data_IF_361593754921
#
_entry.id   IF_361593754921
#
_cell.length_a   1.000
_cell.length_b   1.000
_cell.length_c   1.000
_cell.angle_alpha   90.00
_cell.angle_beta   90.00
_cell.angle_gamma   90.00
#
_symmetry.space_group_name_H-M   'P 1'
#
loop_
_entity.id
_entity.type
_entity.pdbx_description
1 polymer ?
#
# COMPACT_ATOMS: atom_id res chain seq x y z
N UNK A 1 -6.31 -15.85 9.24
CA UNK A 1 -7.13 -14.07 9.00
C UNK A 1 -6.26 -13.62 7.60
N UNK A 2 -5.08 -14.03 7.76
CA UNK A 2 -3.94 -14.21 6.50
C UNK A 2 -4.61 -15.01 5.08
N UNK A 3 -4.89 -16.24 5.30
CA UNK A 3 -5.42 -16.36 4.65
C UNK A 3 -6.43 -16.50 3.82
N UNK A 4 -7.65 -15.86 4.61
CA UNK A 4 -8.73 -15.22 4.17
C UNK A 4 -8.77 -13.98 3.34
N UNK A 5 -7.97 -13.38 4.03
CA UNK A 5 -7.57 -12.01 3.08
C UNK A 5 -6.79 -12.21 1.86
N UNK A 6 -6.04 -13.00 1.85
CA UNK A 6 -5.30 -14.01 0.46
C UNK A 6 -6.70 -14.28 -0.60
N UNK A 7 -7.65 -14.88 0.07
CA UNK A 7 -8.79 -15.12 -1.27
C UNK A 7 -9.91 -13.62 -0.91
N UNK A 8 -9.95 -13.37 -0.33
CA UNK A 8 -10.94 -12.23 -0.62
C UNK A 8 -10.15 -11.17 -1.76
N UNK A 9 -8.80 -11.02 -1.76
CA UNK A 9 -8.01 -10.71 -2.76
C UNK A 9 -8.22 -11.78 -4.46
N UNK A 10 -7.89 -12.62 -4.49
CA UNK A 10 -7.92 -13.51 -5.15
C UNK A 10 -9.39 -13.47 -6.21
N UNK A 11 -10.34 -13.28 -4.86
CA UNK A 11 -12.05 -13.16 -5.87
C UNK A 11 -12.18 -12.08 -6.19
N UNK A 12 -10.99 -10.98 -6.05
CA UNK A 12 -11.60 -9.21 -6.62
C UNK A 12 -10.90 -9.57 -7.78
N UNK A 13 -9.40 -10.55 -7.68
CA UNK A 13 -8.83 -10.53 -9.34
C UNK A 13 -9.54 -11.61 -10.04
N UNK A 14 -10.02 -12.17 -9.59
CA UNK A 14 -11.31 -13.46 -10.14
C UNK A 14 -11.92 -13.05 -11.13
N UNK A 15 -12.70 -11.88 -11.04
CA UNK A 15 -13.71 -11.47 -10.90
C UNK A 15 -12.99 -10.11 -12.08
N UNK A 16 -12.06 -9.54 -11.80
CA UNK A 16 -11.13 -8.53 -13.15
C UNK A 16 -11.00 -9.54 -13.92
N UNK A 17 -10.73 -10.96 -14.32
CA UNK A 17 -10.36 -11.48 -15.38
C UNK A 17 -11.93 -11.96 -16.22
N UNK A 18 -12.50 -12.67 -15.48
CA UNK A 18 -13.54 -13.21 -16.04
C UNK A 18 -14.70 -12.52 -16.73
N UNK A 19 -15.21 -11.13 -15.70
CA UNK A 19 -16.06 -10.56 -15.97
C UNK A 19 -15.63 -9.54 -17.57
N UNK A 20 -16.08 -9.61 -18.22
CA UNK A 20 -15.52 -8.72 -19.45
C UNK A 20 -16.31 -7.16 -19.55
N UNK A 21 -17.50 -7.00 -18.98
CA UNK A 21 -17.88 -5.56 -19.18
C UNK A 21 -17.75 -4.96 -17.69
N UNK A 22 -17.06 -3.69 -18.53
CA UNK A 22 -17.04 -2.69 -17.00
C UNK A 22 -17.90 -2.64 -16.03
N UNK A 23 -19.25 -2.82 -16.38
CA UNK A 23 -20.47 -2.19 -15.45
C UNK A 23 -20.55 -3.34 -14.66
N UNK A 24 -20.59 -4.21 -14.92
CA UNK A 24 -20.98 -5.86 -14.71
C UNK A 24 -19.45 -5.69 -13.33
N UNK A 25 -18.39 -5.65 -13.74
CA UNK A 25 -17.49 -5.49 -12.61
C UNK A 25 -17.27 -4.71 -11.79
N UNK A 26 -17.50 -3.26 -11.87
CA UNK A 26 -17.45 -2.57 -10.89
C UNK A 26 -19.02 -2.88 -9.88
N UNK A 27 -19.92 -3.36 -10.66
CA UNK A 27 -20.96 -3.40 -9.69
C UNK A 27 -20.84 -5.00 -8.67
N UNK A 28 -19.90 -5.89 -9.05
CA UNK A 28 -19.48 -7.19 -8.30
C UNK A 28 -18.37 -6.64 -7.00
N UNK A 29 -17.87 -5.96 -7.42
CA UNK A 29 -16.51 -5.29 -6.49
C UNK A 29 -17.43 -4.64 -5.44
N UNK A 30 -18.60 -3.63 -6.21
CA UNK A 30 -18.85 -2.28 -5.02
C UNK A 30 -20.06 -3.56 -4.12
N UNK A 31 -20.28 -4.60 -4.60
CA UNK A 31 -21.58 -5.34 -3.66
C UNK A 31 -20.66 -5.85 -2.60
N UNK A 32 -19.38 -6.79 -3.49
CA UNK A 32 -18.45 -7.34 -2.31
C UNK A 32 -17.80 -6.50 -1.20
N UNK A 33 -17.57 -5.47 -1.46
CA UNK A 33 -17.05 -4.64 -0.72
C UNK A 33 -18.03 -4.12 0.15
N UNK A 34 -19.12 -3.94 -0.06
CA UNK A 34 -20.59 -3.48 0.41
C UNK A 34 -20.81 -4.41 1.90
N UNK A 35 -20.52 -5.73 1.10
CA UNK A 35 -20.99 -6.85 2.18
C UNK A 35 -19.87 -7.19 2.93
N UNK A 36 -18.79 -6.98 2.54
CA UNK A 36 -17.55 -7.02 3.68
C UNK A 36 -17.65 -5.77 5.06
N UNK A 37 -17.98 -4.78 4.55
CA UNK A 37 -18.04 -3.52 5.50
C UNK A 37 -19.50 -3.77 6.52
N UNK A 38 -20.67 -4.06 5.81
CA UNK A 38 -21.50 -4.83 6.41
C UNK A 38 -21.38 -5.79 7.78
N UNK A 39 -20.62 -6.38 6.74
CA UNK A 39 -20.16 -7.64 7.72
C UNK A 39 -19.15 -7.40 9.21
N UNK A 40 -18.58 -6.63 8.84
CA UNK A 40 -17.19 -5.92 9.52
C UNK A 40 -18.07 -5.45 10.71
N UNK A 41 -18.91 -4.66 10.60
CA UNK A 41 -20.11 -3.74 11.38
C UNK A 41 -20.63 -4.45 12.43
N UNK A 42 -21.46 -5.14 11.60
CA UNK A 42 -22.42 -6.45 12.46
C UNK A 42 -20.96 -7.42 13.75
N UNK A 43 -20.17 -7.70 13.31
CA UNK A 43 -19.42 -8.48 14.32
C UNK A 43 -19.07 -7.20 15.55
N UNK A 44 -18.65 -5.82 15.22
CA UNK A 44 -18.63 -4.81 16.51
C UNK A 44 -19.93 -4.89 17.18
N UNK A 45 -20.72 -5.06 16.52
CA UNK A 45 -22.39 -4.92 17.58
C UNK A 45 -22.35 -6.24 18.73
N UNK A 46 -21.41 -7.62 17.41
CA UNK A 46 -21.57 -8.47 18.61
C UNK A 46 -20.69 -8.60 19.84
N UNK A 47 -19.99 -7.73 20.04
CA UNK A 47 -19.34 -6.83 21.19
C UNK A 47 -17.26 -7.16 20.24
N UNK A 48 -17.40 -7.38 19.49
CA UNK A 48 -15.36 -7.91 19.06
C UNK A 48 -14.99 -6.38 19.13
N UNK A 49 -13.81 -5.86 19.96
CA UNK A 49 -13.40 -4.38 19.58
C UNK A 49 -12.42 -4.35 18.08
N UNK A 50 -11.95 -3.29 17.28
CA UNK A 50 -11.22 -3.55 16.75
C UNK A 50 -10.13 -3.33 17.57
N UNK A 51 -9.09 -4.34 16.72
CA UNK A 51 -7.73 -4.37 17.58
C UNK A 51 -6.97 -4.84 16.05
N UNK A 52 -5.71 -3.68 16.05
CA UNK A 52 -5.02 -3.99 15.17
C UNK A 52 -3.92 -5.21 15.44
N UNK A 53 -3.21 -5.34 17.00
CA UNK A 53 -2.31 -6.14 17.02
C UNK A 53 -2.28 -7.49 16.85
N UNK A 54 -3.92 -7.79 17.45
CA UNK A 54 -4.84 -8.90 16.88
C UNK A 54 -5.10 -9.61 16.13
N UNK A 55 -5.37 -8.64 14.83
CA UNK A 55 -5.84 -8.68 13.29
C UNK A 55 -7.26 -8.91 13.38
N UNK A 56 -8.26 -8.74 14.63
CA UNK A 56 -9.55 -8.83 14.46
C UNK A 56 -10.31 -9.45 13.44
N UNK A 57 -11.08 -10.51 13.39
CA UNK A 57 -12.01 -10.56 12.33
C UNK A 57 -12.80 -9.68 11.72
N UNK A 58 -13.09 -8.80 12.89
CA UNK A 58 -13.81 -7.01 12.23
C UNK A 58 -12.95 -6.19 11.73
N UNK A 59 -11.68 -5.83 11.98
CA UNK A 59 -10.18 -5.18 11.56
C UNK A 59 -10.47 -5.77 10.13
N UNK A 60 -10.38 -6.67 10.02
CA UNK A 60 -10.00 -7.86 8.69
C UNK A 60 -10.85 -7.57 7.58
N UNK A 61 -12.21 -7.75 8.09
CA UNK A 61 -13.67 -7.51 7.02
C UNK A 61 -13.83 -6.09 6.72
N UNK A 62 -13.43 -4.88 7.57
CA UNK A 62 -13.22 -3.63 7.14
C UNK A 62 -11.93 -3.39 6.57
N UNK A 63 -11.10 -3.63 6.50
CA UNK A 63 -9.66 -3.04 6.03
C UNK A 63 -10.19 -3.82 4.52
N UNK A 64 -10.70 -5.07 4.15
CA UNK A 64 -10.81 -5.33 2.95
C UNK A 64 -11.83 -5.09 2.15
N UNK A 65 -13.16 -4.70 2.99
CA UNK A 65 -13.95 -3.47 2.28
C UNK A 65 -13.61 -2.63 1.55
N UNK A 66 -12.90 -1.78 2.55
CA UNK A 66 -12.79 -0.28 2.57
C UNK A 66 -11.78 -0.23 1.17
N UNK A 67 -10.59 -1.54 1.15
CA UNK A 67 -9.99 -2.34 -0.14
C UNK A 67 -10.54 -2.20 -1.55
N UNK A 68 -11.56 -2.60 -1.49
CA UNK A 68 -12.56 -3.18 -2.27
C UNK A 68 -13.18 -2.03 -3.02
N UNK A 69 -13.24 -0.69 -2.41
CA UNK A 69 -13.71 0.26 -2.52
C UNK A 69 -12.63 1.17 -3.20
N UNK A 70 -11.33 1.15 -2.68
CA UNK A 70 -10.06 2.04 -3.42
C UNK A 70 -10.10 1.54 -4.73
N UNK A 71 -10.09 0.31 -4.68
CA UNK A 71 -10.40 -0.96 -5.98
C UNK A 71 -10.91 0.10 -7.43
N UNK A 72 -12.08 0.00 -6.65
CA UNK A 72 -13.26 0.39 -7.59
C UNK A 72 -13.02 1.81 -8.14
N UNK A 73 -12.64 2.61 -6.56
CA UNK A 73 -12.17 4.07 -7.24
C UNK A 73 -11.08 4.24 -8.20
N UNK A 74 -9.50 4.09 -8.15
CA UNK A 74 -8.98 3.40 -8.90
C UNK A 74 -9.18 2.93 -10.21
N UNK A 75 -9.95 2.01 -10.27
CA UNK A 75 -10.46 1.74 -11.20
C UNK A 75 -11.02 2.36 -12.17
N UNK A 76 -12.17 3.27 -11.68
CA UNK A 76 -13.22 4.28 -12.18
C UNK A 76 -12.09 4.89 -13.05
N UNK A 77 -11.13 5.75 -12.02
CA UNK A 77 -10.62 7.18 -12.62
C UNK A 77 -9.54 6.38 -13.62
N UNK A 78 -8.72 5.35 -13.66
CA UNK A 78 -7.71 4.67 -14.35
C UNK A 78 -8.49 4.33 -15.94
N UNK A 79 -9.74 3.48 -15.88
CA UNK A 79 -10.35 2.46 -16.78
C UNK A 79 -11.39 3.20 -17.50
N UNK A 80 -11.92 4.30 -16.71
CA UNK A 80 -12.72 4.90 -17.13
C UNK A 80 -13.08 6.27 -17.77
N UNK A 81 -12.50 7.16 -16.27
CA UNK A 81 -11.89 8.04 -16.67
C UNK A 81 -10.39 8.61 -17.98
N UNK A 82 -10.21 7.64 -17.92
CA UNK A 82 -8.66 7.25 -18.46
C UNK A 82 -7.88 8.49 -18.14
N UNK A 83 -7.39 9.02 -16.69
CA UNK A 83 -6.93 9.81 -16.38
C UNK A 83 -5.45 8.73 -16.10
N UNK A 84 -4.22 8.94 -16.57
CA UNK A 84 -3.11 7.43 -16.26
C UNK A 84 -1.94 8.06 -15.97
N UNK A 85 -2.10 9.85 -16.22
CA UNK A 85 -0.41 10.36 -15.80
C UNK A 85 -0.07 10.45 -14.20
N UNK A 86 -1.26 10.68 -13.38
CA UNK A 86 -0.34 10.60 -12.06
C UNK A 86 -0.01 9.44 -11.70
N UNK A 87 -0.85 8.60 -12.24
CA UNK A 87 -0.81 7.08 -11.66
C UNK A 87 0.73 5.90 -12.62
N UNK A 88 1.17 6.46 -13.06
CA UNK A 88 2.73 5.83 -14.03
C UNK A 88 3.45 5.48 -13.08
N UNK A 89 3.42 6.36 -11.58
CA UNK A 89 4.69 6.07 -10.68
C UNK A 89 3.97 4.74 -9.70
N UNK A 90 3.21 4.93 -9.63
CA UNK A 90 1.88 3.49 -9.11
C UNK A 90 2.17 2.01 -9.98
N UNK A 91 2.22 2.69 -11.58
CA UNK A 91 2.14 1.55 -12.78
C UNK A 91 3.61 0.67 -12.51
N UNK A 92 4.11 1.73 -12.29
CA UNK A 92 6.36 1.36 -11.89
C UNK A 92 6.70 0.46 -10.95
N UNK A 93 5.68 1.10 -9.74
CA UNK A 93 5.72 0.26 -8.30
C UNK A 93 5.03 -0.99 -8.27
N UNK A 94 3.80 -1.18 -9.00
CA UNK A 94 3.03 -2.43 -9.22
C UNK A 94 3.94 -3.38 -10.40
N UNK A 95 4.31 -2.94 -11.18
CA UNK A 95 5.50 -4.30 -12.45
C UNK A 95 6.66 -4.47 -11.93
N UNK A 96 6.89 -3.67 -11.02
CA UNK A 96 8.29 -4.49 -10.01
C UNK A 96 7.99 -4.88 -8.69
N UNK A 97 6.65 -4.80 -8.37
CA UNK A 97 6.52 -4.95 -6.76
C UNK A 97 6.96 -6.29 -5.99
N UNK A 98 7.56 -7.21 -6.87
CA UNK A 98 7.90 -8.13 -6.10
C UNK A 98 9.21 -8.07 -5.91
N UNK A 99 10.35 -7.52 -6.50
CA UNK A 99 11.53 -6.83 -6.70
C UNK A 99 11.73 -5.83 -5.38
N UNK A 100 10.68 -4.64 -5.47
CA UNK A 100 10.47 -4.04 -4.40
C UNK A 100 10.92 -4.02 -3.09
N UNK A 101 8.94 -5.48 -3.45
CA UNK A 101 8.96 -6.03 -2.05
C UNK A 101 10.11 -6.64 -1.36
N UNK A 102 11.03 -7.44 -1.99
CA UNK A 102 12.20 -8.05 -1.46
C UNK A 102 13.16 -7.24 -1.06
N UNK A 103 13.51 -5.84 -1.89
CA UNK A 103 14.17 -4.97 -1.53
C UNK A 103 14.04 -4.02 -0.17
N UNK A 104 12.47 -3.70 -0.12
CA UNK A 104 12.09 -3.20 1.28
C UNK A 104 11.97 -4.14 2.31
N UNK A 105 11.81 -5.79 2.00
CA UNK A 105 11.93 -6.32 3.42
C UNK A 105 13.25 -6.60 3.48
N UNK A 106 14.05 -6.40 2.92
CA UNK A 106 16.00 -6.34 3.41
C UNK A 106 16.37 -5.04 4.33
N UNK A 107 15.47 -4.24 4.65
CA UNK A 107 15.49 -2.87 5.01
C UNK A 107 16.96 -1.67 3.97
N UNK A 108 16.61 -2.43 3.18
CA UNK A 108 17.47 -1.75 2.47
C UNK A 108 18.08 -0.48 2.11
N UNK A 109 16.82 0.44 2.20
CA UNK A 109 16.60 1.88 1.87
C UNK A 109 17.38 2.23 4.02
N UNK A 110 16.84 1.96 5.31
CA UNK A 110 16.92 2.15 6.34
C UNK A 110 18.90 1.72 6.74
N UNK A 111 19.02 0.59 6.46
CA UNK A 111 20.63 0.53 5.95
C UNK A 111 21.03 0.91 5.37
N UNK A 112 21.35 1.47 4.89
CA UNK A 112 22.21 2.21 3.39
C UNK A 112 22.30 3.71 4.25
N UNK A 113 21.33 3.82 4.78
CA UNK A 113 21.31 5.67 5.05
C UNK A 113 22.12 5.59 6.64
N UNK A 114 21.98 4.12 7.63
CA UNK A 114 22.21 4.59 8.88
C UNK A 114 23.70 3.63 8.67
N UNK A 115 24.23 3.33 7.78
CA UNK A 115 25.66 2.67 7.45
C UNK A 115 26.19 4.22 7.50
N UNK A 116 25.49 5.17 6.91
CA UNK A 116 26.53 6.32 7.49
C UNK A 116 26.39 7.14 8.22
N UNK A 117 26.66 6.57 9.21
CA UNK A 117 27.38 7.42 10.48
C UNK A 117 28.43 8.32 10.85
N UNK A 118 28.45 9.67 10.99
CA UNK A 118 29.52 10.64 11.96
C UNK A 118 29.97 10.47 13.07
N UNK A 119 30.88 9.61 13.23
CA UNK A 119 31.66 9.57 14.58
C UNK A 119 31.30 8.81 15.63
N UNK A 120 30.17 8.46 15.60
CA UNK A 120 29.62 7.56 16.59
C UNK A 120 27.98 6.90 16.04
N UNK A 121 27.74 6.42 16.23
CA UNK A 121 26.70 5.14 16.07
C UNK A 121 25.17 6.14 16.14
N UNK A 122 25.15 7.06 17.10
CA UNK A 122 24.08 7.53 17.05
C UNK A 122 23.81 8.81 16.68
N UNK A 123 24.75 9.16 15.74
CA UNK A 123 24.88 10.28 14.81
C UNK A 123 24.94 9.58 13.37
N UNK A 124 23.94 9.05 12.92
CA UNK A 124 22.88 8.48 11.62
C UNK A 124 22.77 9.73 10.90
N UNK A 125 22.63 9.28 9.75
CA UNK A 125 21.67 10.80 8.50
C UNK A 125 20.32 10.62 8.64
N UNK A 126 19.49 9.33 9.29
CA UNK A 126 18.58 8.86 9.21
C UNK A 126 17.93 9.89 10.54
N UNK A 127 18.78 9.79 11.57
CA UNK A 127 17.90 11.18 12.52
C UNK A 127 18.62 12.50 12.66
N UNK A 128 19.69 12.43 11.62
CA UNK A 128 19.46 13.80 11.07
C UNK A 128 18.38 14.45 10.47
N UNK A 129 17.94 13.98 9.49
CA UNK A 129 16.98 13.92 8.30
C UNK A 129 15.84 14.01 9.37
N UNK A 130 15.49 13.32 9.86
CA UNK A 130 14.57 12.91 10.76
C UNK A 130 13.99 14.28 11.62
N UNK A 131 15.26 14.68 12.45
CA UNK A 131 15.55 16.05 13.38
C UNK A 131 15.32 17.38 12.55
N UNK A 132 15.92 17.16 11.25
CA UNK A 132 15.55 18.53 10.74
C UNK A 132 14.40 18.30 10.15
N UNK A 133 13.86 17.58 9.25
CA UNK A 133 12.33 17.63 9.31
C UNK A 133 11.28 17.77 10.29
N UNK A 134 11.63 17.10 11.27
CA UNK A 134 10.83 17.76 12.53
C UNK A 134 11.19 18.98 12.77
N UNK A 135 12.25 19.94 12.70
CA UNK A 135 12.36 21.03 12.94
C UNK A 135 11.64 22.39 11.87
N UNK A 136 11.97 21.65 10.65
CA UNK A 136 11.03 22.68 9.62
C UNK A 136 9.43 22.43 9.67
N UNK A 137 9.29 21.32 10.34
CA UNK A 137 7.48 21.05 10.53
C UNK A 137 7.28 21.30 11.53
N UNK A 138 8.01 22.19 12.32
CA UNK A 138 7.55 22.16 14.36
C UNK A 138 6.71 21.30 15.16
N UNK A 139 6.89 19.24 14.68
CA UNK A 139 6.22 18.93 14.92
C UNK A 139 6.63 17.20 14.63
N UNK A 140 6.78 16.00 15.84
CA UNK A 140 7.31 15.30 15.61
C UNK A 140 6.62 14.35 14.60
N UNK A 141 4.80 14.33 14.22
CA UNK A 141 4.30 13.72 13.94
C UNK A 141 4.20 14.00 12.57
N UNK A 142 4.40 15.38 12.01
CA UNK A 142 4.10 15.69 10.62
C UNK A 142 5.80 15.58 9.97
N UNK A 143 6.91 15.59 10.55
CA UNK A 143 8.00 15.14 10.45
C UNK A 143 8.48 13.82 10.24
N UNK A 144 8.19 12.66 11.01
CA UNK A 144 7.93 11.30 10.89
C UNK A 144 7.05 10.81 9.75
N UNK A 145 6.32 11.47 9.45
CA UNK A 145 5.09 11.31 8.16
C UNK A 145 5.63 11.73 6.75
N UNK A 146 6.59 13.05 6.43
CA UNK A 146 7.03 13.49 5.37
C UNK A 146 8.37 12.59 5.20
N UNK A 147 8.72 11.96 6.12
CA UNK A 147 10.32 11.00 6.08
C UNK A 147 9.54 9.89 5.21
N UNK A 148 8.62 9.18 5.85
CA UNK A 148 7.67 7.69 5.42
C UNK A 148 7.30 8.51 3.96
N UNK A 149 6.90 9.42 3.45
CA UNK A 149 6.76 10.10 2.56
C UNK A 149 7.72 9.99 1.65
N UNK A 150 8.87 10.61 1.23
CA UNK A 150 9.97 10.77 1.07
C UNK A 150 10.71 8.77 0.79
N UNK A 151 10.47 8.40 1.47
CA UNK A 151 11.31 6.78 1.16
C UNK A 151 9.90 5.97 0.18
N UNK A 152 8.61 6.63 0.25
CA UNK A 152 7.63 5.69 -1.02
C UNK A 152 8.15 6.25 -2.03
N UNK A 153 8.30 7.65 -2.45
CA UNK A 153 8.77 8.28 -3.67
C UNK A 153 10.05 7.25 -3.96
N UNK A 154 10.78 7.73 -3.49
CA UNK A 154 12.27 7.25 -3.61
C UNK A 154 12.09 5.52 -3.99
N UNK A 155 10.83 4.64 -3.42
CA UNK A 155 10.67 3.28 -4.06
C UNK A 155 10.03 3.33 -5.33
N UNK A 156 9.35 4.34 -5.25
CA UNK A 156 8.77 4.82 -6.63
C UNK A 156 9.27 5.08 -7.80
N UNK A 157 10.69 5.76 -7.56
CA UNK A 157 11.98 5.87 -8.19
C UNK A 157 12.30 4.66 -8.91
N UNK A 158 13.09 3.95 -7.63
CA UNK A 158 13.67 2.81 -7.98
C UNK A 158 12.96 1.84 -8.71
N UNK A 159 11.76 1.88 -8.87
CA UNK A 159 11.39 0.80 -9.51
C UNK A 159 11.05 1.32 -11.04
N UNK A 160 10.86 3.04 -11.15
CA UNK A 160 11.16 3.29 -12.14
C UNK A 160 12.38 3.51 -13.06
N UNK A 161 13.53 3.30 -12.53
CA UNK A 161 14.72 3.00 -12.66
C UNK A 161 14.76 1.46 -13.04
N UNK A 162 14.68 0.56 -12.31
CA UNK A 162 14.09 -0.71 -12.79
C UNK A 162 13.51 -1.55 -14.12
N UNK A 163 12.10 -0.56 -14.31
CA UNK A 163 11.21 -0.54 -15.92
C UNK A 163 12.22 -0.14 -16.65
N UNK A 164 13.03 1.43 -16.42
CA UNK A 164 13.68 1.37 -17.68
C UNK A 164 14.99 0.77 -17.93
N UNK A 165 15.07 -0.11 -17.07
CA UNK A 165 16.51 -1.02 -17.19
C UNK A 165 15.02 -2.78 -18.15
N UNK A 166 14.43 -2.66 -17.77
CA UNK A 166 13.22 -3.87 -18.19
C UNK A 166 13.86 -4.98 -17.81
N UNK A 167 14.14 -4.87 -16.25
CA UNK A 167 14.46 -6.10 -15.50
C UNK A 167 12.86 -6.23 -14.67
N UNK A 168 12.62 -7.04 -15.25
CA UNK A 168 11.31 -7.85 -14.73
C UNK A 168 11.43 -9.18 -13.98
N UNK A 169 11.28 -9.37 -12.04
CA UNK A 169 11.20 -10.55 -12.01
C UNK A 169 9.36 -11.37 -12.15
N UNK A 170 9.90 -12.67 -13.06
CA UNK A 170 8.40 -12.95 -13.08
C UNK A 170 8.88 -14.14 -12.11
N UNK A 171 7.28 -14.55 -11.31
CA UNK A 171 7.33 -15.83 -10.70
C UNK A 171 6.61 -17.03 -11.27
#
# INVERSE_FOLDING_TARGET
>A
MAVVTCFVGLFFGHVLIHCKNHSQRMLIWLLASVVLTISAYLVLLLGMPFSKPLYTVNYMLLTGGVSGFLLLLLYYIVDVIHIKKPFVLFQWMGMNALIVYVLAACELFPTLIQGFYWRSPENNLVDVTESLLQAIFQSKRWGTLVFVLLEIVFWCLAAGFLHMKGVYLKL
#
